data_IF_362542062744
#
_entry.id   IF_362542062744
#
_cell.length_a   1.000
_cell.length_b   1.000
_cell.length_c   1.000
_cell.angle_alpha   90.00
_cell.angle_beta   90.00
_cell.angle_gamma   90.00
#
_symmetry.space_group_name_H-M   'P 1'
#
loop_
_entity.id
_entity.type
_entity.pdbx_description
1 polymer ?
#
# COMPACT_ATOMS: atom_id res chain seq x y z
N UNK A 1 -29.98 -18.55 -11.45
CA UNK A 1 -30.04 -16.82 -11.35
C UNK A 1 -30.16 -16.50 -12.82
N UNK A 2 -30.26 -16.78 -13.93
CA UNK A 2 -30.49 -16.63 -15.32
C UNK A 2 -32.03 -17.02 -15.61
N UNK A 3 -32.73 -17.71 -14.79
CA UNK A 3 -34.07 -18.31 -15.46
C UNK A 3 -35.05 -17.52 -14.31
N UNK A 4 -34.41 -16.97 -13.47
CA UNK A 4 -35.41 -15.87 -12.89
C UNK A 4 -35.37 -14.84 -13.49
N UNK A 5 -34.20 -14.42 -13.25
CA UNK A 5 -33.98 -13.30 -14.66
C UNK A 5 -35.15 -12.96 -16.09
N UNK A 6 -34.69 -14.49 -16.53
CA UNK A 6 -35.71 -13.98 -18.16
C UNK A 6 -37.26 -14.35 -17.08
N UNK A 7 -37.09 -15.32 -16.11
CA UNK A 7 -39.18 -15.47 -16.08
C UNK A 7 -39.60 -13.80 -15.94
N UNK A 8 -38.85 -12.86 -14.75
CA UNK A 8 -38.93 -11.11 -14.62
C UNK A 8 -39.06 -10.74 -15.76
N UNK A 9 -38.56 -10.68 -17.05
CA UNK A 9 -38.23 -9.85 -18.25
C UNK A 9 -39.56 -10.46 -18.80
N UNK A 10 -40.01 -11.38 -19.05
CA UNK A 10 -41.44 -11.97 -19.45
C UNK A 10 -43.05 -11.68 -18.78
N UNK A 11 -42.25 -11.92 -17.12
CA UNK A 11 -43.62 -11.22 -16.53
C UNK A 11 -43.74 -9.62 -16.91
N UNK A 12 -43.22 -8.81 -17.11
CA UNK A 12 -42.63 -7.34 -17.19
C UNK A 12 -43.11 -7.07 -18.57
N UNK A 13 -43.35 -7.80 -19.82
CA UNK A 13 -43.17 -7.80 -20.75
C UNK A 13 -45.08 -8.12 -21.21
N UNK A 14 -45.20 -9.09 -20.54
CA UNK A 14 -46.30 -9.54 -20.68
C UNK A 14 -47.52 -8.62 -19.99
N UNK A 15 -47.39 -8.17 -19.09
CA UNK A 15 -48.35 -7.07 -18.56
C UNK A 15 -48.96 -6.49 -19.06
N UNK A 16 -48.38 -5.06 -20.10
CA UNK A 16 -49.37 -4.58 -21.18
C UNK A 16 -50.57 -5.20 -22.14
N UNK A 17 -49.59 -6.18 -22.56
CA UNK A 17 -50.61 -7.17 -23.56
C UNK A 17 -51.70 -7.39 -22.88
N UNK A 18 -51.72 -8.31 -21.18
CA UNK A 18 -52.62 -9.35 -20.41
C UNK A 18 -53.78 -7.73 -19.81
N UNK A 19 -53.09 -6.63 -19.59
CA UNK A 19 -54.09 -5.22 -19.48
C UNK A 19 -54.77 -5.06 -20.62
N UNK A 20 -54.31 -4.99 -21.58
CA UNK A 20 -55.13 -3.98 -22.86
C UNK A 20 -56.32 -5.69 -23.49
N UNK A 21 -55.89 -6.87 -23.09
CA UNK A 21 -56.55 -8.03 -23.40
C UNK A 21 -58.28 -7.98 -22.18
N UNK A 22 -57.80 -7.92 -20.78
CA UNK A 22 -58.91 -7.34 -19.75
C UNK A 22 -59.68 -6.31 -20.36
N UNK A 23 -59.19 -5.23 -20.57
CA UNK A 23 -60.21 -3.72 -20.85
C UNK A 23 -61.11 -4.13 -22.15
N UNK A 24 -60.62 -4.83 -22.96
CA UNK A 24 -61.62 -5.75 -24.25
C UNK A 24 -62.40 -6.61 -23.79
N UNK A 25 -61.78 -7.67 -22.94
CA UNK A 25 -62.97 -8.47 -22.60
C UNK A 25 -63.74 -8.35 -21.30
N UNK A 26 -63.48 -7.59 -20.48
CA UNK A 26 -64.14 -7.07 -19.23
C UNK A 26 -64.02 -8.51 -18.27
N UNK A 27 -63.30 -9.16 -18.55
CA UNK A 27 -63.06 -10.40 -17.21
C UNK A 27 -62.02 -9.98 -16.31
N UNK A 28 -62.33 -10.06 -14.85
CA UNK A 28 -61.63 -9.70 -13.91
C UNK A 28 -60.33 -10.79 -13.42
N UNK A 29 -59.64 -11.67 -14.59
CA UNK A 29 -58.71 -12.34 -13.93
C UNK A 29 -57.37 -11.85 -13.32
N UNK A 30 -57.40 -10.30 -13.55
CA UNK A 30 -55.92 -9.99 -13.16
C UNK A 30 -56.51 -8.30 -11.92
N UNK A 31 -57.70 -8.75 -11.66
CA UNK A 31 -57.59 -7.53 -10.79
C UNK A 31 -56.75 -7.44 -9.63
N UNK A 32 -56.61 -8.60 -8.66
CA UNK A 32 -55.56 -9.28 -7.75
C UNK A 32 -54.33 -9.04 -8.18
N UNK A 33 -54.02 -9.48 -9.13
CA UNK A 33 -52.04 -9.01 -9.96
C UNK A 33 -52.43 -7.38 -9.89
N UNK A 34 -53.11 -6.73 -10.61
CA UNK A 34 -53.16 -5.65 -10.63
C UNK A 34 -53.05 -4.05 -9.33
N UNK A 35 -53.99 -5.09 -8.30
CA UNK A 35 -53.35 -4.52 -6.30
C UNK A 35 -52.48 -4.99 -5.84
N UNK A 36 -51.96 -6.09 -6.32
CA UNK A 36 -51.00 -6.77 -6.09
C UNK A 36 -49.50 -4.98 -6.56
N UNK A 37 -49.36 -5.30 -7.83
CA UNK A 37 -49.08 -4.12 -8.28
C UNK A 37 -48.99 -2.59 -7.85
N UNK A 38 -50.24 -2.47 -8.14
CA UNK A 38 -50.26 -1.25 -7.21
C UNK A 38 -50.01 -0.67 -6.10
N UNK A 39 -50.09 -1.74 -4.84
CA UNK A 39 -49.63 -1.82 -4.05
C UNK A 39 -48.03 -1.64 -3.85
N UNK A 40 -47.68 -2.69 -4.52
CA UNK A 40 -46.01 -2.73 -4.96
C UNK A 40 -45.41 -1.45 -5.35
N UNK A 41 -46.24 -0.73 -6.04
CA UNK A 41 -46.25 0.60 -6.60
C UNK A 41 -46.17 1.61 -5.66
N UNK A 42 -47.38 1.63 -4.86
CA UNK A 42 -47.31 2.37 -3.65
C UNK A 42 -46.16 2.87 -2.83
N UNK A 43 -45.55 1.00 -2.50
CA UNK A 43 -44.85 1.31 -2.16
C UNK A 43 -43.52 1.21 -2.03
N UNK A 44 -43.01 0.99 -3.44
CA UNK A 44 -41.63 1.90 -4.19
C UNK A 44 -41.77 2.56 -4.04
N UNK A 45 -43.41 3.98 -4.51
CA UNK A 45 -42.83 5.63 -4.76
C UNK A 45 -42.96 5.40 -3.57
N UNK A 46 -43.15 4.93 -2.24
CA UNK A 46 -43.22 5.95 -0.68
C UNK A 46 -41.78 5.89 -0.60
N UNK A 47 -40.86 4.93 -1.25
CA UNK A 47 -39.69 4.68 -0.42
C UNK A 47 -38.85 5.24 -1.37
N UNK A 48 -38.89 5.06 -2.96
CA UNK A 48 -37.65 5.16 -3.88
C UNK A 48 -36.57 5.93 -3.49
N UNK A 49 -36.74 7.20 -2.72
CA UNK A 49 -35.94 8.16 -2.19
C UNK A 49 -34.54 7.49 -1.07
N UNK A 50 -34.87 6.36 -0.81
CA UNK A 50 -34.11 5.54 -0.02
C UNK A 50 -33.59 4.22 -0.68
N UNK A 51 -34.13 3.89 -1.24
CA UNK A 51 -33.73 3.03 -2.77
C UNK A 51 -32.30 3.34 -3.58
N UNK A 52 -32.51 4.84 -3.77
CA UNK A 52 -31.43 5.77 -4.60
C UNK A 52 -30.51 6.22 -3.66
N UNK A 53 -30.74 6.73 -2.15
CA UNK A 53 -29.85 6.61 -1.31
C UNK A 53 -28.98 5.37 -0.79
N UNK A 54 -29.51 4.19 -1.04
CA UNK A 54 -28.60 3.09 -0.56
C UNK A 54 -27.89 2.44 -2.41
N UNK A 55 -28.72 2.97 -3.08
CA UNK A 55 -27.73 2.62 -4.39
C UNK A 55 -26.76 3.71 -4.55
N UNK A 56 -27.32 4.81 -4.33
CA UNK A 56 -25.87 5.77 -4.53
C UNK A 56 -24.47 5.25 -3.49
N UNK A 57 -25.08 5.02 -1.97
CA UNK A 57 -24.40 4.99 -1.05
C UNK A 57 -23.34 3.56 -1.22
N UNK A 58 -24.26 2.50 -1.95
CA UNK A 58 -23.08 1.06 -2.39
C UNK A 58 -22.17 1.79 -3.88
N UNK A 59 -22.74 2.40 -4.77
CA UNK A 59 -21.72 2.59 -5.73
C UNK A 59 -20.39 3.99 -5.29
N UNK A 60 -21.03 4.87 -4.87
CA UNK A 60 -19.77 5.69 -3.93
C UNK A 60 -18.84 4.87 -3.21
N UNK A 61 -19.26 3.66 -2.11
CA UNK A 61 -18.60 2.63 -1.33
C UNK A 61 -17.90 1.81 -1.98
N UNK A 62 -17.64 1.48 -3.10
CA UNK A 62 -17.73 -0.10 -4.04
C UNK A 62 -16.00 -0.09 -3.67
N UNK A 63 -15.26 0.81 -3.81
CA UNK A 63 -13.84 0.60 -3.76
C UNK A 63 -13.32 1.36 -2.47
N UNK A 64 -14.08 1.45 -1.67
CA UNK A 64 -13.47 2.31 -0.41
C UNK A 64 -12.16 1.80 0.47
N UNK A 65 -12.27 0.43 0.38
CA UNK A 65 -11.30 -0.40 0.73
C UNK A 65 -9.51 0.36 0.35
N UNK A 66 -9.78 0.69 -0.94
CA UNK A 66 -8.64 0.86 -2.00
C UNK A 66 -8.06 1.82 -1.19
N UNK A 67 -8.44 2.93 -0.78
CA UNK A 67 -8.31 4.34 0.13
C UNK A 67 -7.21 3.78 1.27
N UNK A 68 -8.01 2.91 1.91
CA UNK A 68 -6.79 2.18 3.31
C UNK A 68 -5.41 1.86 2.31
N UNK A 69 -5.59 0.70 1.60
CA UNK A 69 -4.34 0.28 0.92
C UNK A 69 -3.19 0.84 0.24
N UNK A 70 -3.61 2.54 -0.63
CA UNK A 70 -2.86 3.20 -0.85
C UNK A 70 -2.41 4.07 -0.23
N UNK A 71 -3.12 4.41 0.97
CA UNK A 71 -2.38 5.20 2.49
C UNK A 71 -1.58 4.26 2.93
N UNK A 72 -1.97 2.87 3.14
CA UNK A 72 -0.81 1.68 3.35
C UNK A 72 0.62 1.76 2.86
N UNK A 73 0.02 1.34 1.99
CA UNK A 73 1.46 2.02 0.72
C UNK A 73 2.30 3.49 0.87
N UNK A 74 1.59 4.61 0.87
CA UNK A 74 2.37 5.48 0.76
C UNK A 74 3.12 5.84 2.20
N UNK A 75 2.21 5.43 3.53
CA UNK A 75 2.88 4.98 4.77
C UNK A 75 4.47 4.50 4.64
N UNK A 76 4.29 3.24 4.14
CA UNK A 76 5.39 2.31 4.08
C UNK A 76 6.53 2.81 3.63
N UNK A 77 6.36 3.52 2.27
CA UNK A 77 7.58 4.16 1.69
C UNK A 77 7.77 5.31 2.39
N UNK A 78 7.29 6.07 3.44
CA UNK A 78 7.54 7.33 3.98
C UNK A 78 8.54 6.72 4.94
N UNK A 79 8.36 5.59 5.30
CA UNK A 79 8.97 4.87 6.56
C UNK A 79 10.39 4.39 6.16
N UNK A 80 9.95 4.07 4.83
CA UNK A 80 11.06 3.35 4.66
C UNK A 80 12.56 4.20 4.19
N UNK A 81 12.01 5.48 3.45
CA UNK A 81 12.81 6.37 3.58
C UNK A 81 12.85 6.99 4.32
N UNK A 82 12.34 7.28 6.18
CA UNK A 82 12.78 7.40 7.24
C UNK A 82 13.92 6.46 7.61
N UNK A 83 14.02 5.21 7.51
CA UNK A 83 14.82 4.57 8.18
C UNK A 83 16.24 4.85 7.42
N UNK A 84 15.84 4.90 5.72
CA UNK A 84 17.31 4.75 5.08
C UNK A 84 17.96 6.02 5.44
N UNK A 85 16.58 7.22 5.67
CA UNK A 85 17.60 8.46 6.05
C UNK A 85 18.55 8.31 7.85
N UNK A 86 17.64 7.99 8.92
CA UNK A 86 18.01 7.65 9.72
C UNK A 86 19.26 6.90 10.20
N UNK A 87 19.85 5.67 9.16
CA UNK A 87 20.78 4.87 9.33
C UNK A 87 21.85 5.96 8.74
N UNK A 88 21.49 6.48 6.94
CA UNK A 88 22.51 7.03 6.39
C UNK A 88 24.26 7.40 6.70
N UNK A 89 24.60 7.73 8.22
CA UNK A 89 25.79 7.87 8.46
C UNK A 89 26.26 7.31 9.13
N UNK A 90 25.99 5.77 9.50
CA UNK A 90 26.15 4.52 9.96
C UNK A 90 26.77 3.39 8.87
N UNK A 91 27.81 2.75 9.41
CA UNK A 91 28.45 1.75 8.62
C UNK A 91 27.16 0.57 8.47
N UNK A 92 26.33 0.44 9.15
CA UNK A 92 24.91 -0.96 8.88
C UNK A 92 24.29 -0.22 8.01
N UNK A 93 23.65 -1.56 7.81
CA UNK A 93 22.53 -1.42 6.66
C UNK A 93 21.27 -1.29 7.49
N UNK A 94 20.15 -0.32 7.38
CA UNK A 94 19.03 0.10 7.77
C UNK A 94 18.01 -1.91 8.34
N UNK A 95 17.83 -1.78 9.80
CA UNK A 95 17.15 -3.14 9.94
C UNK A 95 15.77 -3.22 8.62
N UNK A 96 15.27 -2.51 8.68
CA UNK A 96 14.02 -2.23 7.88
C UNK A 96 15.09 -2.32 6.29
N UNK A 97 15.69 -2.13 5.69
CA UNK A 97 15.42 -2.24 4.13
C UNK A 97 16.45 -3.67 4.20
N UNK A 98 16.93 -4.29 5.46
CA UNK A 98 17.52 -5.93 4.91
C UNK A 98 16.51 -6.54 5.08
N UNK A 99 15.15 -6.37 6.19
CA UNK A 99 14.05 -7.40 6.19
C UNK A 99 13.57 -7.03 4.90
N UNK A 100 13.52 -5.94 4.17
CA UNK A 100 13.23 -6.16 3.06
C UNK A 100 13.77 -6.84 1.78
N UNK A 101 15.08 -6.77 2.12
CA UNK A 101 16.03 -7.83 0.99
C UNK A 101 15.83 -8.87 0.82
N UNK A 102 15.40 -9.38 1.90
CA UNK A 102 15.66 -11.11 2.36
C UNK A 102 13.67 -11.49 1.89
N UNK A 103 12.81 -10.74 2.65
CA UNK A 103 11.74 -10.73 2.29
C UNK A 103 10.89 -9.48 1.69
N UNK A 104 11.14 -10.06 -0.01
CA UNK A 104 10.53 -9.02 -1.22
C UNK A 104 9.27 -8.77 -0.75
N UNK A 105 8.93 -7.25 -0.55
CA UNK A 105 7.45 -7.26 0.11
C UNK A 105 6.37 -7.00 -0.96
N UNK A 106 5.54 -7.77 -1.18
CA UNK A 106 4.42 -7.58 -2.00
C UNK A 106 3.49 -6.54 -2.08
N UNK A 107 2.66 -5.79 -2.45
CA UNK A 107 1.86 -5.05 -2.55
C UNK A 107 0.90 -5.08 -1.07
N UNK A 108 0.35 -4.13 -0.86
CA UNK A 108 -0.27 -4.46 0.79
C UNK A 108 -1.68 -4.54 -0.05
N UNK A 109 -2.10 -4.30 -1.20
CA UNK A 109 -3.53 -4.65 -2.06
C UNK A 109 -3.61 -6.04 -2.42
N UNK A 110 -4.99 -6.94 -1.96
CA UNK A 110 -4.98 -8.12 -2.59
C UNK A 110 -5.18 -7.68 -3.82
N UNK A 111 -5.11 -6.88 -4.93
CA UNK A 111 -5.43 -6.72 -6.06
C UNK A 111 -3.97 -7.29 -7.06
N UNK A 112 -4.04 -8.33 -8.32
CA UNK A 112 -3.22 -8.90 -8.53
C UNK A 112 -2.55 -8.09 -9.51
N UNK A 113 -3.18 -7.29 -9.62
CA UNK A 113 -3.11 -5.75 -11.07
C UNK A 113 -1.58 -5.17 -9.96
N UNK A 114 -1.95 -4.49 -9.02
CA UNK A 114 -1.30 -3.87 -8.41
C UNK A 114 -0.25 -3.99 -7.81
N UNK A 115 -0.44 -5.68 -7.03
CA UNK A 115 0.92 -6.63 -6.78
C UNK A 115 1.59 -6.67 -8.05
N UNK A 116 1.90 -7.00 -8.86
CA UNK A 116 2.54 -6.76 -10.74
C UNK A 116 3.15 -5.24 -10.75
N UNK A 117 2.57 -4.18 -10.39
CA UNK A 117 2.99 -2.80 -10.78
C UNK A 117 3.61 -2.32 -9.43
N UNK A 118 4.04 -3.28 -8.81
CA UNK A 118 4.11 -2.12 -7.39
C UNK A 118 5.85 -2.28 -7.31
N UNK A 119 6.62 -1.17 -7.24
CA UNK A 119 7.69 -0.59 -7.41
C UNK A 119 8.02 -0.35 -6.28
N UNK A 120 7.78 -0.52 -5.18
CA UNK A 120 8.67 -0.56 -3.76
C UNK A 120 9.39 -1.49 -3.85
N UNK A 121 9.55 -2.82 -3.84
CA UNK A 121 10.62 -3.63 -3.95
C UNK A 121 11.82 -2.96 -4.51
N UNK A 122 11.60 -2.44 -6.30
CA UNK A 122 12.53 -1.93 -6.99
C UNK A 122 13.39 -0.93 -5.98
N UNK A 123 12.68 -0.11 -5.11
CA UNK A 123 13.19 1.07 -4.79
C UNK A 123 13.83 0.70 -3.82
N UNK A 124 13.32 -0.33 -2.73
CA UNK A 124 14.55 -0.99 -1.81
C UNK A 124 15.96 -1.55 -2.03
N UNK A 125 15.94 -1.98 -3.39
CA UNK A 125 17.08 -2.92 -4.02
C UNK A 125 18.04 -1.24 -4.71
N UNK A 126 17.43 -0.45 -5.39
CA UNK A 126 17.99 1.03 -5.60
C UNK A 126 18.71 1.37 -4.17
N UNK A 127 17.98 1.68 -3.27
CA UNK A 127 18.32 2.18 -1.84
C UNK A 127 19.80 1.50 -1.13
N UNK A 128 19.44 0.29 -1.51
CA UNK A 128 20.51 -0.95 -1.11
C UNK A 128 21.99 -0.91 -1.97
N UNK A 129 21.80 -0.85 -3.40
CA UNK A 129 22.58 -0.03 -4.57
C UNK A 129 23.43 1.02 -3.74
N UNK A 130 22.63 2.02 -3.91
CA UNK A 130 23.07 3.49 -3.43
C UNK A 130 23.98 3.27 -2.55
N UNK A 131 23.61 2.32 -1.37
CA UNK A 131 24.43 2.22 -0.03
C UNK A 131 25.99 1.58 0.17
N UNK A 132 25.97 0.34 -0.62
CA UNK A 132 26.89 -0.54 -0.90
C UNK A 132 27.96 0.17 -1.30
N UNK A 133 27.92 1.26 -2.27
CA UNK A 133 28.89 1.82 -2.91
C UNK A 133 29.22 3.19 -2.83
N UNK A 134 28.70 3.69 -1.82
CA UNK A 134 29.14 4.47 -1.06
C UNK A 134 29.96 4.27 -0.28
N UNK A 135 31.57 4.83 -0.57
CA UNK A 135 32.73 4.94 0.24
C UNK A 135 32.50 5.86 1.15
N UNK A 136 31.94 5.32 2.14
CA UNK A 136 31.66 6.56 3.20
C UNK A 136 32.16 6.54 4.22
N UNK A 137 33.13 7.55 4.33
CA UNK A 137 33.18 7.95 5.96
C UNK A 137 31.75 7.95 7.17
N UNK A 138 31.46 6.77 7.62
CA UNK A 138 30.72 6.49 8.84
C UNK A 138 31.00 7.89 9.47
N UNK A 139 30.27 8.93 10.04
CA UNK A 139 30.50 9.69 11.53
C UNK A 139 30.23 9.34 12.57
N UNK A 140 29.05 8.22 12.69
CA UNK A 140 28.21 7.57 14.01
C UNK A 140 28.36 6.33 13.58
N UNK A 141 28.74 6.11 15.06
CA UNK A 141 27.93 3.85 15.15
C UNK A 141 26.56 3.71 15.48
N UNK A 142 26.23 5.03 15.55
CA UNK A 142 24.98 4.93 16.32
C UNK A 142 23.62 5.94 15.29
N UNK A 143 22.45 5.33 14.95
CA UNK A 143 21.48 5.56 13.88
C UNK A 143 20.88 6.38 14.61
N UNK A 144 20.17 7.56 13.99
CA UNK A 144 19.75 8.88 14.29
C UNK A 144 18.31 8.50 15.44
N UNK A 145 18.10 9.63 16.04
CA UNK A 145 16.58 8.87 16.67
C UNK A 145 15.63 8.89 15.72
N UNK A 146 14.35 8.16 15.87
CA UNK A 146 13.51 7.65 14.91
C UNK A 146 12.42 9.34 14.62
N UNK A 147 12.12 9.24 13.41
CA UNK A 147 10.87 10.25 12.97
C UNK A 147 9.56 10.07 13.81
N UNK A 148 9.17 10.36 14.31
CA UNK A 148 7.83 10.56 15.25
C UNK A 148 6.87 9.63 14.04
N UNK A 149 5.87 9.00 14.29
CA UNK A 149 4.82 8.39 13.53
C UNK A 149 3.92 9.20 12.92
N UNK A 150 3.80 10.59 13.61
CA UNK A 150 2.59 11.39 12.95
C UNK A 150 3.25 12.39 11.97
N UNK A 151 5.23 12.23 11.65
CA UNK A 151 5.86 13.00 11.01
C UNK A 151 5.79 11.86 9.69
N UNK A 152 5.87 10.45 9.77
CA UNK A 152 5.69 9.44 8.71
C UNK A 152 4.55 9.83 7.87
N UNK A 153 3.41 9.34 8.58
CA UNK A 153 2.50 10.03 7.54
C UNK A 153 2.51 11.50 7.19
N UNK A 154 2.57 12.18 7.31
CA UNK A 154 3.09 13.63 7.21
C UNK A 154 2.03 14.64 7.03
N UNK A 155 2.35 15.76 7.23
CA UNK A 155 1.20 16.86 8.03
C UNK A 155 -0.06 17.06 7.07
N UNK A 156 0.38 16.81 5.66
CA UNK A 156 -0.75 16.83 4.34
C UNK A 156 -1.75 16.10 4.83
N UNK A 157 -1.14 14.31 5.02
CA UNK A 157 -2.34 14.00 4.81
C UNK A 157 -3.14 13.81 6.52
N UNK A 158 -2.62 14.05 7.44
CA UNK A 158 -3.21 14.32 8.60
C UNK A 158 -4.38 15.49 8.74
N UNK A 159 -3.89 16.66 8.26
CA UNK A 159 -4.54 18.07 8.04
C UNK A 159 -5.95 17.75 6.88
N UNK A 160 -5.93 16.71 6.04
CA UNK A 160 -6.66 16.33 4.90
C UNK A 160 -7.99 15.33 5.47
N UNK A 161 -7.38 14.28 6.42
CA UNK A 161 -8.27 13.70 7.28
C UNK A 161 -9.04 14.53 8.47
N UNK A 162 -8.36 15.24 9.07
CA UNK A 162 -8.99 16.26 9.99
C UNK A 162 -9.92 17.09 9.44
N UNK A 163 -9.85 17.43 8.45
CA UNK A 163 -10.47 18.47 7.70
C UNK A 163 -11.73 17.78 7.25
N UNK A 164 -11.88 16.32 6.78
CA UNK A 164 -12.89 16.41 5.98
C UNK A 164 -13.71 15.48 7.58
N UNK A 165 -13.08 14.90 8.73
CA UNK A 165 -13.81 14.53 10.06
C UNK A 165 -14.11 16.29 10.50
N UNK A 166 -13.83 17.03 9.96
CA UNK A 166 -14.30 18.83 10.88
C UNK A 166 -16.13 18.30 9.69
N UNK A 167 -15.77 18.24 8.24
CA UNK A 167 -16.78 18.37 7.51
C UNK A 167 -17.97 17.38 7.84
N UNK A 168 -17.92 16.36 8.18
CA UNK A 168 -18.42 15.49 8.56
C UNK A 168 -19.33 15.79 9.90
N UNK A 169 -18.32 16.51 11.41
CA UNK A 169 -19.18 16.77 11.94
C UNK A 169 -20.04 17.78 12.10
N UNK A 170 -19.28 19.17 11.36
CA UNK A 170 -20.24 19.99 11.18
C UNK A 170 -21.63 19.89 10.28
N UNK A 171 -21.84 18.64 9.30
CA UNK A 171 -23.15 18.46 8.49
C UNK A 171 -23.68 18.04 9.78
N UNK A 172 -23.50 16.82 10.66
CA UNK A 172 -24.30 16.27 11.34
C UNK A 172 -24.68 17.35 12.60
N UNK A 173 -24.18 18.24 13.01
CA UNK A 173 -24.95 19.59 13.43
C UNK A 173 -25.19 20.85 12.90
N UNK A 174 -25.37 20.61 11.74
CA UNK A 174 -25.92 21.83 11.20
C UNK A 174 -27.28 21.29 11.12
N UNK A 175 -27.55 19.80 10.19
CA UNK A 175 -28.61 18.89 10.72
C UNK A 175 -29.21 19.20 11.48
N UNK A 176 -28.79 18.95 12.67
CA UNK A 176 -29.51 18.77 14.07
C UNK A 176 -30.09 19.97 14.66
N UNK A 177 -29.02 20.63 14.36
CA UNK A 177 -29.56 22.13 15.30
C UNK A 177 -30.57 22.88 14.44
N UNK A 178 -30.64 22.28 12.65
CA UNK A 178 -31.74 23.23 12.53
C UNK A 178 -33.30 22.50 12.92
N UNK A 179 -33.39 21.21 12.35
CA UNK A 179 -34.20 20.15 12.56
C UNK A 179 -33.72 18.93 12.70
N UNK A 180 -34.06 17.71 13.24
CA UNK A 180 -33.35 16.73 13.83
C UNK A 180 -34.43 15.33 12.74
N UNK A 181 -35.50 16.28 12.58
CA UNK A 181 -36.27 15.02 11.72
C UNK A 181 -36.26 14.97 10.15
N UNK A 182 -35.15 16.14 9.82
CA UNK A 182 -34.47 16.71 8.64
C UNK A 182 -33.52 15.09 7.94
N UNK A 183 -33.21 14.87 8.92
CA UNK A 183 -32.01 12.98 8.50
C UNK A 183 -32.97 12.02 7.85
N UNK A 184 -34.59 12.10 8.38
CA UNK A 184 -35.14 11.14 7.21
C UNK A 184 -36.15 11.79 6.18
N UNK A 185 -36.65 12.79 6.32
CA UNK A 185 -38.08 13.95 6.08
C UNK A 185 -37.42 14.72 4.94
N UNK A 186 -36.57 15.46 5.35
CA UNK A 186 -35.83 16.42 4.62
C UNK A 186 -35.13 16.11 3.26
N UNK A 187 -34.30 17.04 2.64
CA UNK A 187 -33.91 17.02 1.57
C UNK A 187 -31.98 16.74 2.10
N UNK A 188 -31.90 16.81 3.15
CA UNK A 188 -30.58 16.37 3.65
C UNK A 188 -30.52 14.93 3.27
N UNK A 189 -30.96 14.32 3.49
CA UNK A 189 -31.37 12.32 3.05
C UNK A 189 -30.78 11.97 2.21
N UNK A 190 -30.47 13.03 0.86
CA UNK A 190 -29.76 12.45 -0.54
C UNK A 190 -28.31 13.20 -0.07
N UNK A 191 -27.96 14.04 0.81
CA UNK A 191 -26.53 13.79 1.28
C UNK A 191 -25.60 12.95 1.88
N UNK A 192 -26.50 12.03 2.88
CA UNK A 192 -26.13 10.56 3.42
C UNK A 192 -25.32 10.17 2.83
N UNK A 193 -25.32 9.75 1.24
CA UNK A 193 -24.11 8.62 0.69
C UNK A 193 -22.81 9.35 0.42
N UNK A 194 -22.86 10.74 0.22
CA UNK A 194 -22.04 11.51 0.48
C UNK A 194 -21.01 11.59 1.98
N UNK A 195 -21.69 11.82 2.70
CA UNK A 195 -21.36 11.83 4.22
C UNK A 195 -21.15 10.43 4.64
N UNK A 196 -21.57 9.22 4.62
CA UNK A 196 -21.08 7.70 4.64
C UNK A 196 -19.77 7.81 4.21
N UNK A 197 -19.91 8.34 2.96
CA UNK A 197 -18.65 7.75 1.96
C UNK A 197 -17.24 8.65 2.29
N UNK A 198 -17.67 9.77 3.07
CA UNK A 198 -16.19 11.02 4.04
C UNK A 198 -16.32 10.15 5.50
N UNK A 199 -17.18 10.01 6.02
CA UNK A 199 -16.64 8.72 7.03
C UNK A 199 -16.62 7.30 6.82
N UNK A 200 -16.03 6.57 6.12
CA UNK A 200 -15.44 5.37 5.76
C UNK A 200 -14.00 5.81 5.67
N UNK A 201 -14.23 6.87 4.55
CA UNK A 201 -12.56 7.33 4.12
C UNK A 201 -11.71 7.58 4.97
N UNK A 202 -12.46 8.37 6.21
CA UNK A 202 -11.39 8.58 7.54
C UNK A 202 -11.58 6.89 8.39
N UNK A 203 -12.40 6.61 8.42
CA UNK A 203 -11.67 5.63 9.14
C UNK A 203 -10.93 4.73 8.38
N UNK A 204 -11.37 4.75 6.95
CA UNK A 204 -9.79 3.33 6.38
C UNK A 204 -8.46 4.49 6.71
N UNK A 205 -8.98 5.67 6.47
CA UNK A 205 -7.53 6.28 6.57
C UNK A 205 -6.67 6.19 8.02
N UNK A 206 -7.52 5.95 8.99
CA UNK A 206 -7.65 5.93 10.67
C UNK A 206 -6.81 4.57 10.74
N UNK A 207 -7.46 3.39 10.64
CA UNK A 207 -6.97 1.81 10.23
C UNK A 207 -5.65 1.89 9.20
N UNK A 208 -5.49 2.11 8.23
CA UNK A 208 -4.00 2.40 7.95
C UNK A 208 -3.37 3.11 8.60
N UNK A 209 -3.20 4.05 9.50
CA UNK A 209 -2.04 4.80 10.51
C UNK A 209 -2.09 3.97 11.77
N UNK A 210 -2.79 2.90 12.47
CA UNK A 210 -2.55 2.06 13.40
C UNK A 210 -2.02 0.95 12.58
N UNK A 211 -1.85 0.86 11.36
CA UNK A 211 -1.24 -0.98 11.33
C UNK A 211 0.09 -0.91 10.85
N UNK A 212 -0.21 0.13 10.30
CA UNK A 212 1.87 0.58 9.93
C UNK A 212 2.65 1.49 11.18
N UNK A 213 2.20 1.18 12.38
CA UNK A 213 3.45 2.09 13.42
C UNK A 213 4.27 0.85 13.38
N UNK A 214 5.32 1.96 14.14
CA UNK A 214 6.38 1.58 14.52
C UNK A 214 6.72 0.26 15.52
N UNK A 215 5.51 -0.10 16.47
CA UNK A 215 5.55 -0.93 17.47
C UNK A 215 5.31 -2.09 16.70
N UNK A 216 4.44 -2.09 15.54
CA UNK A 216 3.97 -3.47 15.07
C UNK A 216 5.73 -4.09 14.33
N UNK A 217 6.23 -3.21 13.44
CA UNK A 217 7.66 -3.23 12.90
C UNK A 217 8.75 -3.82 13.69
N UNK A 218 8.60 -3.24 14.71
CA UNK A 218 10.16 -3.61 15.55
C UNK A 218 9.97 -5.02 16.37
N UNK A 219 8.26 -5.62 16.92
CA UNK A 219 8.30 -6.62 16.72
C UNK A 219 8.76 -7.99 15.79
N UNK A 220 8.06 -7.29 14.41
CA UNK A 220 8.19 -8.19 13.33
C UNK A 220 10.20 -8.28 12.95
N UNK A 221 10.68 -7.30 13.19
CA UNK A 221 12.25 -7.33 12.89
C UNK A 221 12.74 -7.57 13.79
N UNK A 222 12.19 -7.78 15.47
CA UNK A 222 12.63 -8.57 16.35
C UNK A 222 12.91 -9.99 16.03
N UNK A 223 11.03 -10.19 15.97
CA UNK A 223 11.01 -11.54 15.76
C UNK A 223 12.09 -12.20 14.81
N UNK A 224 11.96 -11.55 13.29
CA UNK A 224 13.06 -12.24 12.16
C UNK A 224 14.59 -12.43 12.73
N UNK A 225 15.18 -11.34 13.21
CA UNK A 225 16.56 -11.10 13.47
C UNK A 225 16.86 -11.29 15.18
N UNK A 226 16.29 -11.41 16.42
CA UNK A 226 16.29 -11.75 17.22
C UNK A 226 16.50 -10.09 18.24
N UNK A 227 16.68 -9.12 17.77
CA UNK A 227 16.68 -8.12 18.02
C UNK A 227 16.22 -6.93 17.33
N UNK A 228 16.13 -5.58 18.06
CA UNK A 228 14.83 -4.76 17.62
C UNK A 228 15.87 -4.23 16.05
N UNK A 229 17.10 -3.51 16.19
CA UNK A 229 17.80 -3.41 15.69
C UNK A 229 19.18 -3.48 15.23
N UNK A 230 19.48 -4.51 14.66
CA UNK A 230 20.34 -5.30 14.07
C UNK A 230 21.27 -4.68 13.00
N UNK A 231 23.14 -4.59 13.91
CA UNK A 231 23.72 -4.29 13.27
C UNK A 231 24.42 -4.90 12.11
N UNK A 232 24.15 -5.14 11.08
CA UNK A 232 24.77 -5.89 9.95
C UNK A 232 25.38 -4.71 8.74
N UNK A 233 26.67 -5.20 9.09
CA UNK A 233 27.31 -4.73 8.03
C UNK A 233 27.32 -4.77 6.65
N UNK A 234 27.80 -3.71 5.43
CA UNK A 234 27.30 -4.27 4.24
C UNK A 234 28.41 -4.88 3.84
N UNK A 235 29.60 -5.23 4.12
CA UNK A 235 30.47 -6.46 3.84
C UNK A 235 30.00 -7.80 4.26
N UNK A 236 28.96 -7.82 4.96
CA UNK A 236 28.65 -8.64 5.55
C UNK A 236 27.43 -9.97 4.53
N UNK A 237 27.00 -8.79 3.69
CA UNK A 237 25.49 -9.23 2.62
C UNK A 237 26.15 -8.88 1.23
N UNK A 238 27.52 -8.96 1.16
CA UNK A 238 27.80 -9.14 0.15
C UNK A 238 27.63 -10.18 -0.81
N UNK A 239 27.75 -10.74 -2.23
CA UNK A 239 27.00 -11.76 -2.52
C UNK A 239 27.80 -13.30 -2.64
N UNK A 240 29.43 -13.16 -2.39
CA UNK A 240 30.14 -13.97 -1.74
C UNK A 240 29.83 -14.46 -0.30
N UNK A 241 29.06 -14.02 0.82
CA UNK A 241 28.79 -14.04 1.79
C UNK A 241 27.55 -14.81 2.00
N UNK A 242 27.31 -15.28 3.61
CA UNK A 242 25.87 -16.20 3.05
C UNK A 242 24.66 -15.32 2.75
N UNK A 243 24.80 -14.42 3.64
CA UNK A 243 22.94 -13.32 3.87
C UNK A 243 23.24 -12.85 2.07
N UNK A 244 24.18 -12.64 1.71
CA UNK A 244 24.30 -11.99 0.43
C UNK A 244 23.82 -12.98 -0.95
N UNK A 245 23.88 -14.33 -0.19
CA UNK A 245 23.62 -15.45 -1.43
C UNK A 245 22.33 -15.76 -1.02
N UNK A 246 21.73 -15.17 0.16
CA UNK A 246 20.39 -15.40 0.48
C UNK A 246 19.26 -14.35 -0.07
N UNK A 247 20.15 -12.99 -0.19
CA UNK A 247 19.52 -11.67 -0.69
C UNK A 247 19.08 -12.30 -2.35
N UNK A 248 20.55 -12.79 -2.90
CA UNK A 248 20.55 -12.98 -4.51
C UNK A 248 19.48 -14.26 -4.62
N UNK A 249 19.27 -14.97 -4.03
CA UNK A 249 18.29 -16.09 -3.84
C UNK A 249 16.27 -15.14 -3.89
N UNK A 250 16.65 -14.71 -2.65
CA UNK A 250 15.29 -13.65 -2.40
C UNK A 250 14.77 -12.87 -3.77
N UNK A 251 16.15 -12.37 -4.35
CA UNK A 251 15.87 -11.34 -5.66
C UNK A 251 14.88 -12.48 -6.88
N UNK A 252 15.80 -13.30 -6.95
CA UNK A 252 15.78 -14.42 -8.46
C UNK A 252 14.42 -14.67 -7.84
N UNK A 253 13.69 -15.12 -6.93
CA UNK A 253 12.70 -15.76 -6.56
C UNK A 253 11.18 -14.81 -6.55
N UNK A 254 11.51 -13.16 -6.49
CA UNK A 254 10.82 -12.44 -6.23
C UNK A 254 10.33 -12.05 -7.51
N UNK A 255 11.62 -12.15 -8.64
CA UNK A 255 11.93 -11.84 -10.27
C UNK A 255 10.41 -12.81 -10.95
N UNK A 256 10.84 -13.89 -10.44
CA UNK A 256 10.25 -15.02 -11.09
C UNK A 256 8.61 -14.73 -11.18
N UNK A 257 8.21 -14.83 -9.65
CA UNK A 257 6.67 -14.62 -9.11
C UNK A 257 6.00 -13.41 -10.05
N UNK A 258 6.90 -12.40 -9.66
CA UNK A 258 6.37 -11.26 -10.28
C UNK A 258 6.32 -11.31 -11.80
N UNK A 259 7.23 -11.80 -12.74
CA UNK A 259 6.87 -12.47 -14.49
C UNK A 259 5.65 -13.14 -14.22
N UNK A 260 5.88 -14.45 -13.30
CA UNK A 260 4.40 -15.09 -13.75
C UNK A 260 3.11 -15.08 -13.64
N UNK A 261 3.52 -13.92 -12.94
CA UNK A 261 1.71 -12.73 -12.68
C UNK A 261 1.69 -11.46 -13.11
N UNK A 262 2.57 -11.43 -13.99
CA UNK A 262 2.44 -10.48 -15.18
C UNK A 262 2.09 -11.21 -16.23
N UNK A 263 2.68 -12.21 -16.61
CA UNK A 263 2.12 -13.68 -17.62
C UNK A 263 0.54 -13.84 -17.19
N UNK A 264 0.20 -14.10 -16.36
CA UNK A 264 -1.05 -14.84 -15.78
C UNK A 264 -2.07 -13.57 -16.19
N UNK A 265 -1.90 -11.94 -16.12
CA UNK A 265 -2.31 -10.30 -16.39
C UNK A 265 -2.85 -10.71 -18.19
N UNK A 266 -1.99 -10.86 -18.96
CA UNK A 266 -1.51 -10.71 -20.17
C UNK A 266 -1.88 -11.72 -20.97
N UNK A 267 -2.80 -13.17 -20.15
CA UNK A 267 -3.12 -14.27 -20.75
C UNK A 267 -2.08 -14.89 -21.21
N UNK A 268 -0.61 -14.84 -21.70
CA UNK A 268 0.37 -15.50 -21.89
C UNK A 268 0.65 -16.43 -21.90
N UNK A 269 0.82 -17.38 -22.18
CA UNK A 269 1.29 -19.25 -21.87
C UNK A 269 2.39 -18.84 -20.89
N UNK A 270 2.67 -19.31 -20.08
CA UNK A 270 4.10 -19.98 -18.93
C UNK A 270 4.99 -20.11 -20.11
N UNK A 271 5.96 -19.43 -21.11
CA UNK A 271 6.82 -19.65 -21.45
C UNK A 271 7.77 -20.08 -20.50
N UNK A 272 9.11 -21.19 -20.43
CA UNK A 272 10.20 -21.47 -19.79
C UNK A 272 11.26 -20.42 -20.68
N UNK A 273 10.85 -19.51 -21.00
CA UNK A 273 12.11 -18.78 -21.02
C UNK A 273 11.88 -17.56 -20.78
N UNK A 274 13.11 -17.41 -20.41
CA UNK A 274 13.16 -15.79 -19.10
C UNK A 274 13.61 -14.97 -19.75
N UNK A 275 12.96 -14.50 -20.46
CA UNK A 275 12.42 -12.96 -21.07
C UNK A 275 11.74 -12.21 -19.59
N UNK A 276 12.50 -11.85 -19.42
CA UNK A 276 11.77 -10.60 -18.25
C UNK A 276 11.29 -9.77 -18.78
N UNK A 277 10.26 -9.30 -18.71
CA UNK A 277 8.88 -7.96 -19.88
C UNK A 277 8.49 -7.10 -18.43
N UNK A 278 8.52 -7.16 -17.23
CA UNK A 278 7.94 -6.64 -16.49
C UNK A 278 8.63 -5.51 -16.16
N UNK A 279 8.16 -4.35 -16.26
CA UNK A 279 8.82 -2.71 -16.21
C UNK A 279 8.81 -2.53 -14.65
N UNK A 280 8.17 -3.49 -13.38
CA UNK A 280 8.12 -2.89 -11.94
C UNK A 280 9.10 -3.94 -11.21
N UNK A 281 10.31 -4.84 -12.61
CA UNK A 281 10.88 -6.06 -11.76
C UNK A 281 12.25 -5.04 -11.11
N UNK A 282 12.72 -5.30 -9.77
CA UNK A 282 14.26 -4.93 -9.46
C UNK A 282 15.17 -5.30 -9.97
N UNK A 283 16.31 -4.25 -10.46
CA UNK A 283 17.29 -4.70 -10.90
C UNK A 283 17.78 -5.85 -9.92
N UNK A 284 19.06 -6.24 -10.39
CA UNK A 284 19.89 -7.23 -9.52
C UNK A 284 20.78 -6.35 -8.29
N UNK A 285 20.90 -6.85 -7.22
CA UNK A 285 21.10 -6.08 -6.32
C UNK A 285 22.05 -5.53 -5.86
N UNK A 286 23.25 -6.26 -7.03
CA UNK A 286 24.58 -6.08 -6.68
C UNK A 286 25.14 -5.56 -8.21
N UNK A 287 25.82 -4.43 -8.14
CA UNK A 287 26.78 -4.22 -9.06
C UNK A 287 28.26 -4.97 -9.50
N UNK A 288 28.42 -5.44 -8.55
CA UNK A 288 29.62 -6.42 -8.85
C UNK A 288 29.45 -7.67 -8.01
N UNK A 289 30.37 -8.61 -8.47
CA UNK A 289 30.25 -9.76 -8.07
C UNK A 289 31.08 -10.61 -6.55
N UNK A 290 32.36 -9.35 -6.62
CA UNK A 290 33.32 -9.12 -5.43
C UNK A 290 33.46 -7.89 -4.99
N UNK A 291 34.06 -8.55 -3.85
CA UNK A 291 33.96 -7.58 -2.48
C UNK A 291 35.18 -6.74 -3.11
N UNK A 292 34.51 -4.91 -3.29
CA UNK A 292 35.69 -4.25 -3.83
C UNK A 292 37.35 -3.92 -3.17
N UNK A 293 38.04 -3.77 -3.39
CA UNK A 293 39.37 -3.71 -2.63
C UNK A 293 39.23 -2.67 -1.44
N UNK A 294 39.23 -1.66 -1.78
CA UNK A 294 38.39 -0.34 -0.41
C UNK A 294 37.67 -1.16 0.54
N UNK A 295 36.90 -1.49 0.68
CA UNK A 295 36.01 -2.57 1.41
C UNK A 295 36.60 -3.37 2.43
N UNK A 296 37.51 -4.16 2.02
CA UNK A 296 38.64 -4.83 2.70
C UNK A 296 38.99 -4.41 3.80
N UNK A 297 39.36 -3.79 3.68
CA UNK A 297 40.60 -2.43 3.95
C UNK A 297 39.55 -1.56 5.16
N UNK A 298 37.88 -1.99 5.35
CA UNK A 298 37.09 -1.04 5.87
C UNK A 298 37.24 -1.90 7.42
N UNK A 299 38.46 -1.13 8.55
CA UNK A 299 38.46 -1.87 9.63
C UNK A 299 36.59 -1.23 10.39
N UNK A 300 35.68 -2.16 10.42
CA UNK A 300 34.94 -2.19 11.15
C UNK A 300 35.15 -2.39 12.84
N UNK A 301 35.47 -1.17 13.55
CA UNK A 301 35.70 -1.42 15.08
C UNK A 301 34.90 -2.53 15.70
N UNK A 302 36.08 -3.35 16.15
CA UNK A 302 35.11 -4.31 17.54
C UNK A 302 33.52 -3.46 18.14
N UNK A 303 32.76 -3.86 18.46
CA UNK A 303 31.77 -3.12 19.52
C UNK A 303 32.33 -2.83 20.62
N UNK A 304 32.30 -1.62 20.40
CA UNK A 304 33.31 -1.00 22.10
C UNK A 304 32.57 -1.39 23.30
N UNK A 305 32.91 -2.53 24.47
CA UNK A 305 32.68 -3.16 25.14
C UNK A 305 32.50 -1.85 26.07
N UNK A 306 31.52 -1.48 26.75
CA UNK A 306 31.11 0.00 27.69
C UNK A 306 32.70 0.41 28.34
N UNK A 307 33.20 1.57 28.11
CA UNK A 307 34.24 2.03 28.59
C UNK A 307 34.06 3.37 28.74
N UNK A 308 33.90 4.15 30.15
CA UNK A 308 33.57 5.39 29.97
C UNK A 308 34.15 6.09 29.29
N UNK A 309 33.56 7.73 29.37
CA UNK A 309 34.23 8.94 28.46
C UNK A 309 35.60 9.01 28.99
N UNK A 310 36.51 9.32 27.90
CA UNK A 310 37.96 9.73 27.88
C UNK A 310 37.49 10.86 27.24
N UNK A 311 37.59 12.13 27.68
CA UNK A 311 37.87 13.00 26.48
C UNK A 311 39.37 12.78 25.74
N UNK A 312 39.16 13.35 24.31
CA UNK A 312 40.46 13.19 23.28
C UNK A 312 40.01 13.87 22.41
N UNK A 313 40.27 15.44 22.26
CA UNK A 313 40.21 15.80 20.98
C UNK A 313 41.20 14.80 19.74
N UNK A 314 39.99 14.13 18.85
CA UNK A 314 41.09 13.81 17.48
C UNK A 314 41.32 15.00 16.54
N UNK A 315 42.13 14.83 16.27
CA UNK A 315 42.98 16.03 15.00
C UNK A 315 42.25 14.93 13.53
N UNK A 316 41.81 16.15 12.90
CA UNK A 316 41.54 15.97 11.57
C UNK A 316 42.55 16.00 10.95
N UNK A 317 43.00 14.78 10.48
CA UNK A 317 43.85 14.25 9.09
C UNK A 317 43.24 14.23 7.86
N UNK A 318 43.12 15.41 7.23
CA UNK A 318 42.58 15.32 5.77
C UNK A 318 43.52 14.20 4.99
N UNK A 319 43.22 12.98 4.42
CA UNK A 319 43.83 12.79 3.48
C UNK A 319 42.66 11.68 2.66
N UNK A 320 42.57 13.00 1.18
CA UNK A 320 41.63 13.13 0.31
C UNK A 320 42.10 11.87 -0.62
N UNK A 321 41.95 10.77 -0.39
CA UNK A 321 42.10 9.64 -1.30
C UNK A 321 41.30 9.63 -2.85
N UNK A 322 41.75 10.13 -3.79
CA UNK A 322 41.31 10.34 -5.20
C UNK A 322 40.85 8.62 -5.79
N UNK A 323 39.97 8.46 -4.75
CA UNK A 323 39.11 7.26 -5.72
C UNK A 323 39.12 7.09 -7.03
N UNK A 324 39.27 5.86 -7.76
CA UNK A 324 39.12 6.18 -9.01
C UNK A 324 37.30 5.55 -9.34
N UNK A 325 36.90 6.68 -10.15
CA UNK A 325 35.45 6.35 -10.80
C UNK A 325 35.69 4.86 -11.39
N UNK A 326 34.64 3.84 -11.47
CA UNK A 326 34.78 2.85 -12.65
C UNK A 326 33.83 3.52 -13.68
N UNK A 327 34.92 3.69 -15.11
CA UNK A 327 34.05 4.02 -16.14
C UNK A 327 33.12 2.54 -16.94
N UNK A 328 32.05 3.03 -16.63
CA UNK A 328 31.13 1.71 -17.24
C UNK A 328 31.42 1.38 -18.76
N UNK A 329 31.80 -0.05 -19.24
CA UNK A 329 31.76 0.02 -20.06
C UNK A 329 29.86 -0.15 -20.27
N UNK A 330 29.32 0.18 -20.95
CA UNK A 330 28.17 -0.28 -21.95
C UNK A 330 27.82 -1.50 -22.39
N UNK A 331 27.81 -2.41 -22.11
CA UNK A 331 27.55 -3.92 -23.05
C UNK A 331 26.27 -4.17 -23.94
N UNK A 332 26.65 -4.06 -24.83
CA UNK A 332 25.68 -4.04 -26.27
C UNK A 332 25.67 -5.28 -25.97
N UNK A 333 24.30 -5.66 -25.86
CA UNK A 333 23.17 -7.17 -26.40
C UNK A 333 21.77 -7.41 -26.50
#
# INVERSE_FOLDING_TARGET
MKKLRLILVWAVLAYPITWIFQKVVGIPIFDSYHEILYSGYVILYACWDWLLILFLTYIFNRNIVQIKYDTLEKIRQSRFHAEVDRWFDTPYIPPLMMYYLLNPPQSVSTDIYKSVSNRFYQLVVFAFRDRVFINGQSSSYYPAARKSHWRIIGLKEFLKTSLVSILIVGWFASVTINDPESWLFGNERFSIPVVIFLGLYVAMKIQAYLEMSYNKLDVVIEDHFGEKEPKVSWPEVFPDQPKGKVITAAWQAETEKRQRYTNLIKEQQLYNNPNYRNHALAPYPYPSDSIPEWAENIEIPAPLEKTPSMNGKSKKNNKVTKGNVVNFRRRES
#
